data_IF_760603650501
#
_entry.id   IF_760603650501
#
_cell.length_a   1.000
_cell.length_b   1.000
_cell.length_c   1.000
_cell.angle_alpha   90.00
_cell.angle_beta   90.00
_cell.angle_gamma   90.00
#
_symmetry.space_group_name_H-M   'P 1'
#
loop_
_entity.id
_entity.type
_entity.pdbx_description
1 polymer ?
#
# COMPACT_ATOMS: atom_id res chain seq x y z
N UNK A 1 -7.30 -23.52 -0.65
CA UNK A 1 -6.78 -23.34 0.74
C UNK A 1 -7.11 -21.80 0.88
N UNK A 2 -7.34 -20.91 -0.32
CA UNK A 2 -7.50 -19.49 -0.38
C UNK A 2 -9.14 -19.66 -0.93
N UNK A 3 -10.25 -20.38 -0.35
CA UNK A 3 -11.24 -20.43 -0.18
C UNK A 3 -12.25 -20.13 1.18
N UNK A 4 -10.97 -19.97 2.33
CA UNK A 4 -11.43 -20.39 3.81
C UNK A 4 -11.24 -18.54 4.16
N UNK A 5 -9.99 -18.09 2.66
CA UNK A 5 -9.38 -16.66 3.12
C UNK A 5 -10.87 -15.47 2.45
N UNK A 6 -11.94 -16.34 1.60
CA UNK A 6 -12.43 -15.47 0.78
C UNK A 6 -13.12 -14.18 1.82
N UNK A 7 -13.70 -14.70 2.58
CA UNK A 7 -14.06 -13.39 3.80
C UNK A 7 -13.19 -12.36 3.94
N UNK A 8 -11.91 -12.44 4.25
CA UNK A 8 -11.00 -11.67 4.86
C UNK A 8 -10.48 -10.85 3.53
N UNK A 9 -10.80 -11.66 1.88
CA UNK A 9 -10.73 -10.97 0.92
C UNK A 9 -11.42 -10.09 0.48
N UNK A 10 -12.16 -9.91 0.49
CA UNK A 10 -13.56 -9.48 0.51
C UNK A 10 -13.86 -7.87 1.05
N UNK A 11 -13.90 -8.26 2.37
CA UNK A 11 -13.46 -7.11 3.49
C UNK A 11 -12.30 -6.37 3.42
N UNK A 12 -11.16 -6.90 2.86
CA UNK A 12 -9.86 -6.00 2.62
C UNK A 12 -10.00 -4.86 0.99
N UNK A 13 -10.80 -6.07 0.19
CA UNK A 13 -11.05 -5.19 -0.74
C UNK A 13 -12.11 -3.72 -0.95
N UNK A 14 -13.06 -4.29 0.11
CA UNK A 14 -13.98 -3.00 0.47
C UNK A 14 -13.43 -2.47 1.32
N UNK A 15 -12.70 -2.64 2.56
CA UNK A 15 -12.06 -1.21 3.00
C UNK A 15 -10.91 0.09 1.98
N UNK A 16 -10.19 -1.21 1.30
CA UNK A 16 -9.54 -0.86 0.43
C UNK A 16 -9.80 0.45 -0.49
N UNK A 17 -10.83 -0.45 -1.36
CA UNK A 17 -11.83 0.42 -2.36
C UNK A 17 -12.59 2.01 -1.63
N UNK A 18 -13.10 1.91 -0.43
CA UNK A 18 -13.52 2.32 0.20
C UNK A 18 -12.74 3.98 0.41
N UNK A 19 -11.52 3.84 1.28
CA UNK A 19 -10.41 4.20 1.19
C UNK A 19 -9.54 5.39 -0.07
N UNK A 20 -9.43 4.35 -0.47
CA UNK A 20 -9.23 5.18 -1.94
C UNK A 20 -10.12 5.92 -2.92
N UNK A 21 -11.28 5.73 -2.53
CA UNK A 21 -12.36 6.73 -3.05
C UNK A 21 -12.36 8.11 -2.21
N UNK A 22 -12.50 7.46 -1.10
CA UNK A 22 -12.77 8.62 -0.04
C UNK A 22 -11.09 10.21 0.09
N UNK A 23 -9.85 9.21 0.01
CA UNK A 23 -8.99 9.79 -0.54
C UNK A 23 -9.07 10.67 -2.12
N UNK A 24 -9.51 9.84 -2.94
CA UNK A 24 -9.77 10.76 -4.38
C UNK A 24 -10.60 11.99 -3.94
N UNK A 25 -11.33 11.71 -2.95
CA UNK A 25 -12.71 12.89 -2.97
C UNK A 25 -11.86 14.35 -2.11
N UNK A 26 -11.15 13.54 -1.01
CA UNK A 26 -10.31 14.25 -0.17
C UNK A 26 -9.35 15.60 -1.65
N UNK A 27 -8.38 15.03 -2.08
CA UNK A 27 -7.53 15.43 -3.09
C UNK A 27 -8.30 16.10 -4.63
N UNK A 28 -9.28 15.78 -4.36
CA UNK A 28 -10.21 16.51 -5.49
C UNK A 28 -10.44 17.92 -5.07
N UNK A 29 -11.09 18.02 -3.47
CA UNK A 29 -11.57 19.28 -3.01
C UNK A 29 -10.36 20.28 -2.35
N UNK A 30 -9.19 19.65 -2.62
CA UNK A 30 -7.68 19.97 -2.10
C UNK A 30 -6.75 20.26 -3.58
N UNK A 31 -7.57 20.00 -4.59
CA UNK A 31 -6.32 20.00 -5.76
C UNK A 31 -5.83 21.11 -5.71
N UNK A 32 -6.06 22.17 -6.32
CA UNK A 32 -5.41 23.17 -6.58
C UNK A 32 -4.34 23.35 -5.28
N UNK A 33 -3.96 22.95 -4.20
CA UNK A 33 -3.45 23.23 -3.09
C UNK A 33 -2.22 22.27 -3.24
N UNK A 34 -2.71 21.13 -3.78
CA UNK A 34 -1.81 19.82 -3.98
C UNK A 34 -1.06 20.14 -5.17
N UNK A 35 -1.49 20.83 -6.09
CA UNK A 35 -0.57 21.05 -7.53
C UNK A 35 0.36 22.20 -7.53
N UNK A 36 -0.13 23.40 -6.72
CA UNK A 36 0.57 24.26 -6.55
C UNK A 36 1.94 24.00 -5.71
N UNK A 37 1.80 23.19 -4.76
CA UNK A 37 2.70 22.70 -3.79
C UNK A 37 4.12 21.45 -4.54
N UNK A 38 5.03 21.85 -4.44
CA UNK A 38 6.31 20.60 -5.40
C UNK A 38 6.20 19.41 -4.51
N UNK A 39 5.68 19.01 -2.97
CA UNK A 39 5.61 17.51 -2.49
C UNK A 39 4.69 17.08 -2.14
N UNK A 40 3.44 17.52 -2.29
CA UNK A 40 1.60 16.74 -2.07
C UNK A 40 1.57 15.91 -3.02
N UNK A 41 1.96 16.39 -4.28
CA UNK A 41 1.36 15.35 -5.20
C UNK A 41 2.20 13.68 -5.27
N UNK A 42 3.53 14.07 -4.73
CA UNK A 42 4.25 12.43 -4.31
C UNK A 42 3.62 11.72 -3.30
N UNK A 43 3.32 12.88 -1.95
CA UNK A 43 2.76 12.10 -0.94
C UNK A 43 1.59 11.85 -1.28
N UNK A 44 0.26 12.02 -1.92
CA UNK A 44 -1.02 11.63 -2.36
C UNK A 44 -0.64 10.27 -2.95
N UNK A 45 0.47 10.28 -4.15
CA UNK A 45 0.61 9.17 -4.89
C UNK A 45 0.95 7.76 -4.27
N UNK A 46 1.63 7.98 -3.20
CA UNK A 46 2.32 7.34 -2.20
C UNK A 46 1.38 6.19 -1.60
N UNK A 47 0.62 7.09 -0.93
CA UNK A 47 -0.76 6.97 -0.34
C UNK A 47 -1.61 5.73 -1.40
N UNK A 48 -2.16 6.35 -2.19
CA UNK A 48 -2.67 5.99 -3.24
C UNK A 48 -2.39 4.32 -3.39
N UNK A 49 -1.02 4.10 -4.07
CA UNK A 49 -0.15 2.82 -4.56
C UNK A 49 -0.11 2.14 -3.06
N UNK A 50 0.14 3.37 -2.17
CA UNK A 50 0.37 1.68 -1.16
C UNK A 50 -1.25 1.37 -0.44
N UNK A 51 -2.44 1.81 -0.59
CA UNK A 51 -3.40 1.38 -0.45
C UNK A 51 -4.31 0.48 -2.12
N UNK A 52 -3.08 0.54 -3.02
CA UNK A 52 -3.56 -0.19 -4.07
C UNK A 52 -2.93 -1.89 -4.31
N UNK A 53 -1.91 -1.88 -3.29
CA UNK A 53 -1.49 -3.08 -2.89
C UNK A 53 -2.09 -4.40 -1.88
N UNK A 54 -3.27 -3.71 -0.79
CA UNK A 54 -3.87 -4.90 -0.52
C UNK A 54 -4.87 -5.16 -1.43
N UNK A 55 -5.55 -3.96 -1.88
CA UNK A 55 -6.90 -3.80 -3.15
C UNK A 55 -6.53 -5.03 -3.89
N UNK A 56 -5.16 -4.79 -4.60
CA UNK A 56 -5.16 -5.52 -5.72
C UNK A 56 -4.65 -7.35 -5.32
N UNK A 57 -4.19 -7.57 -4.32
CA UNK A 57 -3.70 -8.44 -4.16
C UNK A 57 -5.26 -9.36 -3.04
N UNK A 58 -5.75 -8.59 -2.81
CA UNK A 58 -7.33 -9.59 -1.70
C UNK A 58 -8.69 -9.13 -3.43
N UNK A 59 -8.37 -8.64 -4.46
CA UNK A 59 -8.94 -9.17 -5.30
C UNK A 59 -8.64 -10.10 -6.30
N UNK A 60 -7.17 -10.43 -6.07
CA UNK A 60 -6.42 -11.97 -6.82
C UNK A 60 -7.25 -12.85 -6.05
N UNK A 61 -7.01 -12.64 -4.60
CA UNK A 61 -7.13 -13.79 -3.80
C UNK A 61 -8.77 -14.33 -4.36
N UNK A 62 -9.91 -13.60 -4.79
CA UNK A 62 -10.82 -14.09 -4.41
C UNK A 62 -11.43 -14.50 -6.22
N UNK A 63 -10.46 -14.47 -7.01
CA UNK A 63 -10.46 -14.98 -8.28
C UNK A 63 -10.22 -16.64 -8.32
N UNK A 64 -10.88 -17.53 -8.37
CA UNK A 64 -10.44 -18.53 -8.82
C UNK A 64 -9.59 -19.65 -9.23
N UNK A 65 -8.44 -19.78 -8.64
CA UNK A 65 -7.22 -20.06 -8.81
C UNK A 65 -6.39 -20.79 -8.30
N UNK A 66 -4.99 -21.49 -8.73
CA UNK A 66 -4.46 -22.51 -7.65
C UNK A 66 -3.37 -21.55 -7.24
N UNK A 67 -3.00 -22.31 -5.85
CA UNK A 67 -2.58 -21.37 -4.46
C UNK A 67 -1.16 -20.81 -5.20
N UNK A 68 -0.40 -21.58 -6.39
CA UNK A 68 0.78 -21.25 -6.66
C UNK A 68 0.85 -19.75 -7.92
N UNK A 69 -0.60 -20.13 -8.62
CA UNK A 69 -0.66 -18.84 -9.59
C UNK A 69 -0.71 -17.97 -8.72
N UNK A 70 -1.55 -17.66 -7.76
CA UNK A 70 -1.95 -16.70 -6.79
C UNK A 70 -0.40 -16.18 -5.89
N UNK A 71 0.11 -16.80 -5.57
CA UNK A 71 1.43 -16.89 -5.36
C UNK A 71 2.76 -16.33 -5.87
N UNK A 72 2.42 -16.25 -7.25
CA UNK A 72 2.98 -16.21 -8.01
C UNK A 72 2.88 -14.15 -9.03
N UNK A 73 1.30 -14.08 -8.76
CA UNK A 73 0.73 -12.76 -9.12
C UNK A 73 1.22 -11.83 -7.67
N UNK A 74 1.29 -12.37 -6.60
CA UNK A 74 1.65 -11.76 -5.29
C UNK A 74 3.14 -11.20 -5.06
N UNK A 75 3.88 -12.19 -5.64
CA UNK A 75 5.51 -11.51 -5.97
C UNK A 75 5.37 -10.76 -6.99
N UNK A 76 4.74 -10.65 -8.19
CA UNK A 76 4.81 -9.47 -9.10
C UNK A 76 4.10 -8.21 -8.81
N UNK A 77 3.26 -8.37 -8.28
CA UNK A 77 2.52 -7.70 -7.37
C UNK A 77 3.52 -6.52 -6.58
N UNK A 78 4.31 -7.34 -5.80
CA UNK A 78 5.02 -6.70 -4.50
C UNK A 78 6.50 -6.51 -5.69
N UNK A 79 7.13 -6.81 -6.23
CA UNK A 79 8.47 -6.68 -6.84
C UNK A 79 7.46 -5.01 -7.66
N UNK A 80 6.73 -5.12 -8.55
CA UNK A 80 5.69 -3.77 -9.66
C UNK A 80 6.01 -2.93 -8.75
N UNK A 81 4.89 -3.08 -7.68
CA UNK A 81 4.31 -1.83 -6.56
C UNK A 81 5.28 -1.33 -5.46
N UNK A 82 6.27 -3.01 -4.98
CA UNK A 82 7.30 -1.89 -3.99
C UNK A 82 8.15 -1.30 -4.79
N UNK A 83 8.83 -1.64 -6.03
CA UNK A 83 9.73 -0.85 -6.36
C UNK A 83 9.07 0.43 -7.03
N UNK A 84 7.62 0.99 -7.21
CA UNK A 84 7.26 1.94 -7.33
C UNK A 84 7.20 3.02 -6.41
N UNK A 85 6.51 2.34 -4.78
CA UNK A 85 7.04 2.78 -3.95
C UNK A 85 8.04 3.53 -3.54
N UNK A 86 9.15 1.99 -3.74
CA UNK A 86 10.65 3.00 -2.93
C UNK A 86 11.18 3.96 -4.13
N UNK A 87 10.59 3.90 -5.26
CA UNK A 87 10.94 5.15 -6.19
C UNK A 87 10.50 6.19 -5.24
N UNK A 88 8.99 6.17 -5.37
CA UNK A 88 8.32 7.62 -4.52
C UNK A 88 8.65 7.79 -3.37
N UNK A 89 8.89 7.14 -3.02
CA UNK A 89 9.88 6.95 -1.51
C UNK A 89 11.06 7.78 -1.63
N UNK A 90 12.05 7.81 -2.91
CA UNK A 90 13.43 8.41 -2.40
C UNK A 90 13.31 9.36 -2.31
N UNK A 91 14.44 10.02 -1.15
CA UNK A 91 14.75 11.22 -0.54
C UNK A 91 14.47 12.59 -2.24
N UNK A 92 13.51 12.74 -2.36
CA UNK A 92 13.92 14.40 -3.07
C UNK A 92 15.43 15.42 -2.34
N UNK A 93 15.45 15.83 -3.30
CA UNK A 93 17.19 16.76 -2.78
C UNK A 93 16.18 17.87 -2.24
N UNK A 94 15.03 17.95 -1.87
CA UNK A 94 14.24 19.23 -1.17
C UNK A 94 13.54 18.82 0.14
N UNK A 95 14.02 17.86 0.69
CA UNK A 95 13.07 17.22 1.95
C UNK A 95 13.92 17.90 3.21
N UNK A 96 14.59 19.10 3.05
CA UNK A 96 15.30 19.70 4.11
C UNK A 96 15.12 20.17 5.44
N UNK A 97 13.59 19.64 5.62
CA UNK A 97 13.44 19.83 7.41
C UNK A 97 12.35 18.92 8.01
N UNK A 98 12.30 17.64 7.18
CA UNK A 98 11.81 16.47 8.19
C UNK A 98 12.84 15.46 9.00
N UNK A 99 12.87 15.42 9.69
CA UNK A 99 13.63 14.42 11.09
C UNK A 99 13.70 13.53 10.24
N UNK A 100 15.11 12.32 9.72
CA UNK A 100 14.83 11.42 9.10
C UNK A 100 14.46 10.23 9.42
N UNK A 101 13.89 10.26 11.05
CA UNK A 101 13.77 9.29 11.71
C UNK A 101 11.77 9.49 11.56
N UNK A 102 10.99 10.68 12.09
CA UNK A 102 9.91 10.68 11.55
C UNK A 102 9.21 10.06 9.93
N UNK A 103 10.10 10.47 9.22
CA UNK A 103 10.03 9.49 7.86
C UNK A 103 9.97 8.59 7.36
N UNK A 104 11.14 7.53 8.38
CA UNK A 104 11.44 6.46 8.42
C UNK A 104 10.30 5.70 9.15
N UNK A 105 9.84 6.00 9.94
CA UNK A 105 8.76 5.33 11.00
C UNK A 105 7.20 5.62 10.25
N UNK A 106 6.72 6.71 9.48
CA UNK A 106 5.60 7.64 9.02
C UNK A 106 5.48 7.43 7.83
N UNK A 107 6.95 6.85 6.73
CA UNK A 107 6.29 6.52 5.20
C UNK A 107 6.99 5.41 4.90
N UNK A 108 8.65 5.65 4.93
CA UNK A 108 9.13 3.80 4.48
C UNK A 108 9.06 2.75 5.08
N UNK A 109 8.62 2.91 6.41
CA UNK A 109 8.43 1.82 7.20
C UNK A 109 7.11 0.90 6.64
N UNK A 110 5.99 1.78 7.21
CA UNK A 110 4.53 1.07 6.49
C UNK A 110 4.87 0.42 4.84
N UNK A 111 5.68 1.02 3.92
CA UNK A 111 5.87 0.69 2.70
C UNK A 111 6.66 -0.79 2.28
N UNK A 112 7.67 -0.37 2.98
CA UNK A 112 9.12 -1.38 3.34
C UNK A 112 8.46 -2.95 4.20
N UNK A 113 7.47 -2.79 4.84
CA UNK A 113 6.45 -4.03 5.81
C UNK A 113 5.76 -4.29 4.45
N UNK A 114 4.55 -3.60 3.81
CA UNK A 114 3.52 -4.32 3.15
C UNK A 114 4.60 -4.91 1.75
N UNK A 115 5.47 -4.46 1.22
CA UNK A 115 5.57 -4.67 0.75
C UNK A 115 6.37 -6.15 0.56
N UNK A 116 7.29 -6.05 1.70
CA UNK A 116 8.10 -7.50 2.05
C UNK A 116 7.42 -8.20 2.32
N UNK A 117 6.43 -8.00 2.90
CA UNK A 117 5.37 -9.07 3.35
C UNK A 117 4.70 -9.84 2.62
N UNK A 118 4.11 -8.82 1.14
CA UNK A 118 3.38 -9.67 0.41
C UNK A 118 4.71 -10.55 -0.69
N UNK A 119 5.93 -10.08 -0.77
CA UNK A 119 6.62 -10.54 -1.83
C UNK A 119 7.06 -12.07 -0.86
N UNK A 120 7.32 -12.09 0.30
CA UNK A 120 7.78 -12.87 1.40
C UNK A 120 6.27 -14.35 1.38
N UNK A 121 5.04 -13.63 1.52
CA UNK A 121 3.45 -14.25 1.17
C UNK A 121 3.92 -14.94 0.18
N UNK A 122 3.86 -14.29 -1.24
CA UNK A 122 3.70 -15.01 -2.63
C UNK A 122 5.25 -16.19 -2.36
N UNK A 123 6.48 -15.77 -2.09
CA UNK A 123 7.37 -16.76 -2.41
C UNK A 123 6.63 -18.02 -1.59
N UNK A 124 6.40 -17.52 -0.46
CA UNK A 124 5.75 -19.04 0.36
C UNK A 124 5.02 -20.03 0.04
N UNK A 125 3.91 -19.14 -0.92
CA UNK A 125 2.54 -19.67 -1.45
C UNK A 125 3.57 -20.75 -2.81
N UNK A 126 3.87 -19.92 -3.51
CA UNK A 126 5.22 -20.68 -4.66
C UNK A 126 5.32 -21.94 -3.79
N UNK A 127 5.92 -22.08 -2.49
CA UNK A 127 6.71 -22.98 -1.99
C UNK A 127 5.58 -23.91 -1.37
N UNK A 128 4.26 -23.99 -1.70
CA UNK A 128 3.29 -24.83 -1.30
C UNK A 128 3.29 -24.16 0.79
N UNK A 129 3.86 -23.62 0.89
CA UNK A 129 3.06 -23.49 2.83
C UNK A 129 2.49 -22.45 2.92
N UNK A 130 1.51 -22.60 3.68
CA UNK A 130 0.15 -22.09 3.98
C UNK A 130 -0.16 -20.85 4.34
N UNK A 131 1.61 -20.42 4.96
CA UNK A 131 2.31 -19.68 6.56
C UNK A 131 1.58 -18.07 4.78
N UNK A 132 2.04 -18.32 3.60
CA UNK A 132 1.83 -17.18 3.29
C UNK A 132 0.95 -16.25 2.55
N UNK A 133 -0.16 -16.87 2.97
CA UNK A 133 -1.55 -16.08 3.06
C UNK A 133 -1.45 -14.95 4.62
N UNK A 134 -0.53 -15.34 5.61
CA UNK A 134 -0.31 -14.33 6.55
C UNK A 134 0.16 -13.13 5.98
N UNK A 135 1.11 -13.31 5.08
CA UNK A 135 1.80 -12.23 4.78
C UNK A 135 1.03 -11.05 3.91
N UNK A 136 -0.03 -11.61 3.50
CA UNK A 136 -1.18 -10.78 2.56
C UNK A 136 -2.02 -9.69 3.59
N UNK A 137 -2.54 -10.43 5.11
CA UNK A 137 -2.75 -10.22 6.48
C UNK A 137 -1.87 -8.77 6.94
N UNK A 138 -0.72 -9.00 6.99
CA UNK A 138 0.36 -8.10 7.50
C UNK A 138 0.47 -6.81 6.57
N UNK A 139 0.47 -7.35 5.01
CA UNK A 139 0.77 -5.96 4.60
C UNK A 139 -0.37 -5.54 3.88
N UNK A 140 -1.92 -5.80 4.12
CA UNK A 140 -2.87 -4.84 4.76
C UNK A 140 -2.84 -4.28 5.78
N UNK A 141 -2.83 -4.54 6.92
CA UNK A 141 -2.52 -3.78 8.14
C UNK A 141 -1.56 -2.69 8.06
N UNK A 142 0.06 -2.99 7.09
CA UNK A 142 0.93 -2.15 7.07
C UNK A 142 0.38 -0.84 6.20
N UNK A 143 -0.28 -1.35 5.03
CA UNK A 143 -0.73 -0.45 3.71
C UNK A 143 -1.84 0.68 4.53
N UNK A 144 -2.68 0.01 5.11
CA UNK A 144 -3.86 0.58 5.96
C UNK A 144 -3.09 1.79 7.01
N UNK A 145 -2.58 1.21 7.90
CA UNK A 145 -1.67 2.51 8.69
C UNK A 145 -0.69 2.99 7.97
N UNK A 146 0.08 3.18 7.44
CA UNK A 146 0.76 3.87 6.11
C UNK A 146 0.07 4.89 5.58
N UNK A 147 -0.73 4.04 4.67
CA UNK A 147 -2.18 5.17 4.17
C UNK A 147 -2.72 6.37 5.16
N UNK A 148 -3.26 5.81 5.82
CA UNK A 148 -3.87 7.15 7.03
C UNK A 148 -2.76 7.86 7.76
N UNK A 149 -1.75 7.73 8.06
CA UNK A 149 -0.66 8.11 8.58
C UNK A 149 -0.17 9.36 7.31
N UNK A 150 -0.26 8.67 5.89
CA UNK A 150 0.02 9.77 4.85
C UNK A 150 -0.65 10.64 4.66
N UNK A 151 -1.62 10.03 4.42
CA UNK A 151 -2.95 11.18 4.39
C UNK A 151 -3.50 12.26 5.57
N UNK A 152 -3.05 11.65 6.69
CA UNK A 152 -3.38 12.44 8.06
C UNK A 152 -2.20 13.65 7.64
N UNK A 153 -0.87 13.76 7.07
CA UNK A 153 0.12 14.45 7.04
C UNK A 153 -0.31 15.32 5.91
N UNK A 154 -0.89 14.72 4.71
CA UNK A 154 -0.95 15.61 3.29
C UNK A 154 -2.28 16.70 4.02
N UNK A 155 -3.35 16.56 4.79
CA UNK A 155 -4.23 17.00 5.10
C UNK A 155 -3.68 18.18 5.96
N UNK A 156 -2.68 18.08 7.12
CA UNK A 156 -2.42 19.03 8.12
C UNK A 156 -1.17 19.91 6.86
N UNK A 157 -0.91 19.17 6.49
CA UNK A 157 -0.03 20.24 5.56
C UNK A 157 -0.78 21.06 4.58
N UNK A 158 -1.91 21.01 4.04
CA UNK A 158 -2.96 21.63 3.12
C UNK A 158 -3.01 22.57 4.49
N UNK A 159 -3.11 22.74 5.25
CA UNK A 159 -3.89 23.20 6.32
C UNK A 159 -2.85 24.57 6.57
N UNK A 160 -1.76 24.28 6.35
CA UNK A 160 -0.41 24.96 6.87
C UNK A 160 -0.24 26.53 6.19
#
# INVERSE_FOLDING_TARGET
MTDEWTDFGVAVTGVSGALIGLLFVALSINLRQIVDSPTLPGRAMVALVLLSLPLLSAMLLLVPQPDVAYGVELVVLGVVLGSWLLYLTRPGAREAGQTARARLVGTIGPVVLASASVLVGGVLLVAGHEAGLYGVVVAAIAAFLGALLTTWVLLVEILR
#
